data_IF_324378713952
#
_entry.id   IF_324378713952
#
_cell.length_a   1.000
_cell.length_b   1.000
_cell.length_c   1.000
_cell.angle_alpha   90.00
_cell.angle_beta   90.00
_cell.angle_gamma   90.00
#
_symmetry.space_group_name_H-M   'P 1'
#
loop_
_entity.id
_entity.type
_entity.pdbx_description
1 polymer ?
#
# COMPACT_ATOMS: atom_id res chain seq x y z
N UNK A 1 9.95 71.76 -1.45
CA UNK A 1 8.82 71.13 -1.08
C UNK A 1 8.09 70.90 -2.28
N UNK A 2 8.42 68.74 -2.84
CA UNK A 2 7.74 68.28 -3.67
C UNK A 2 6.28 67.52 -3.60
N UNK A 3 5.39 67.95 -4.61
CA UNK A 3 4.02 67.37 -4.05
C UNK A 3 4.45 66.16 -4.52
N UNK A 4 4.51 64.82 -4.10
CA UNK A 4 3.94 63.38 -4.43
C UNK A 4 2.79 63.15 -4.48
N UNK A 5 2.29 62.69 -5.51
CA UNK A 5 0.57 62.55 -6.69
C UNK A 5 0.22 61.28 -5.81
N UNK A 6 -1.23 61.62 -5.35
CA UNK A 6 -1.56 60.19 -5.10
C UNK A 6 -1.66 58.74 -5.99
N UNK A 7 -1.03 58.95 -7.12
CA UNK A 7 -1.16 58.26 -8.44
C UNK A 7 0.39 57.76 -7.99
N UNK A 8 1.11 58.02 -7.51
CA UNK A 8 2.84 57.38 -7.41
C UNK A 8 2.45 56.63 -5.89
N UNK A 9 1.97 56.52 -5.47
CA UNK A 9 1.79 55.70 -3.68
C UNK A 9 0.89 54.71 -4.08
N UNK A 10 -0.09 54.54 -5.27
CA UNK A 10 -1.06 53.84 -5.83
C UNK A 10 -0.03 52.42 -6.74
N UNK A 11 0.27 52.94 -7.28
CA UNK A 11 1.58 52.41 -8.45
C UNK A 11 2.73 51.47 -7.50
N UNK A 12 2.87 52.18 -6.17
CA UNK A 12 3.98 51.27 -5.42
C UNK A 12 3.66 50.30 -4.92
N UNK A 13 2.14 50.39 -4.22
CA UNK A 13 1.32 49.50 -3.26
C UNK A 13 1.09 48.20 -4.46
N UNK A 14 0.65 48.38 -5.40
CA UNK A 14 0.37 47.49 -6.63
C UNK A 14 1.57 46.79 -7.33
N UNK A 15 2.99 47.08 -7.15
CA UNK A 15 3.99 46.27 -7.27
C UNK A 15 4.54 45.85 -6.19
N UNK A 16 4.32 46.15 -5.55
CA UNK A 16 4.31 44.50 -3.47
C UNK A 16 3.74 43.75 -3.85
N UNK A 17 2.45 43.80 -3.92
CA UNK A 17 1.27 42.87 -4.30
C UNK A 17 1.72 41.59 -4.99
N UNK A 18 2.51 42.02 -6.39
CA UNK A 18 2.36 40.62 -7.00
C UNK A 18 3.76 39.92 -7.12
N UNK A 19 4.31 40.32 -6.12
CA UNK A 19 5.56 39.52 -5.53
C UNK A 19 5.09 38.33 -4.37
N UNK A 20 4.48 37.73 -3.86
CA UNK A 20 4.13 37.23 -3.15
C UNK A 20 3.05 35.57 -3.35
N UNK A 21 2.67 35.85 -5.04
CA UNK A 21 2.30 34.58 -5.17
C UNK A 21 3.54 33.89 -5.34
N UNK A 22 4.54 33.60 -4.90
CA UNK A 22 5.81 32.83 -5.29
C UNK A 22 5.31 31.29 -4.50
N UNK A 23 4.74 30.45 -4.85
CA UNK A 23 5.35 28.87 -4.59
C UNK A 23 4.80 28.55 -3.65
N UNK A 24 3.33 28.14 -3.23
CA UNK A 24 3.30 26.87 -3.07
C UNK A 24 3.24 25.78 -3.80
N UNK A 25 4.88 25.82 -3.96
CA UNK A 25 5.07 24.43 -4.57
C UNK A 25 4.77 23.52 -3.63
N UNK A 26 3.86 22.30 -3.60
CA UNK A 26 3.14 21.09 -2.68
C UNK A 26 4.64 20.82 -3.58
N UNK A 27 5.77 19.99 -2.54
CA UNK A 27 6.95 18.88 -2.83
C UNK A 27 6.20 17.64 -2.66
N UNK A 28 5.62 17.46 -3.90
CA UNK A 28 5.12 16.15 -3.55
C UNK A 28 6.43 15.22 -3.50
N UNK A 29 6.55 14.81 -2.19
CA UNK A 29 7.88 14.42 -1.71
C UNK A 29 7.99 12.97 -2.34
N UNK A 30 9.59 13.68 -3.67
CA UNK A 30 10.19 12.87 -4.70
C UNK A 30 10.65 10.97 -3.94
N UNK A 31 9.98 9.93 -4.81
CA UNK A 31 10.22 8.61 -4.08
C UNK A 31 11.80 8.82 -3.96
N UNK A 32 12.32 7.65 -3.36
CA UNK A 32 13.46 7.26 -3.72
C UNK A 32 13.69 6.76 -4.93
N UNK A 33 15.18 6.46 -5.65
CA UNK A 33 15.27 5.83 -7.05
C UNK A 33 14.79 4.19 -6.88
N UNK A 34 15.20 3.74 -5.29
CA UNK A 34 15.38 2.12 -5.06
C UNK A 34 14.14 1.69 -4.76
N UNK A 35 13.00 2.76 -3.76
CA UNK A 35 11.88 2.87 -4.06
C UNK A 35 10.82 2.68 -5.48
N UNK A 36 11.63 3.57 -6.30
CA UNK A 36 10.69 3.62 -7.43
C UNK A 36 11.04 2.19 -8.36
N UNK A 37 12.09 1.90 -8.70
CA UNK A 37 12.78 0.79 -9.15
C UNK A 37 11.94 -0.70 -8.33
N UNK A 38 12.38 -0.62 -7.06
CA UNK A 38 11.77 -1.97 -6.84
C UNK A 38 9.76 -1.69 -6.75
N UNK A 39 8.89 -0.84 -7.09
CA UNK A 39 7.63 -0.57 -7.49
C UNK A 39 7.52 -1.17 -8.74
N UNK A 40 8.30 -0.64 -9.57
CA UNK A 40 8.50 -0.86 -11.37
C UNK A 40 8.58 -2.58 -11.28
N UNK A 41 9.39 -3.01 -10.56
CA UNK A 41 9.45 -4.99 -10.79
C UNK A 41 8.46 -5.64 -10.09
N UNK A 42 7.73 -4.55 -9.39
CA UNK A 42 6.37 -5.36 -8.74
C UNK A 42 5.17 -5.38 -10.30
N UNK A 43 5.39 -4.29 -10.83
CA UNK A 43 4.81 -4.24 -12.16
C UNK A 43 3.76 -2.61 -11.93
N UNK A 44 4.64 -1.36 -11.04
CA UNK A 44 3.58 -0.34 -11.04
C UNK A 44 3.24 0.31 -12.65
N UNK A 45 4.50 0.09 -13.87
CA UNK A 45 4.33 0.87 -15.15
C UNK A 45 3.15 0.21 -15.64
N UNK A 46 2.91 -0.71 -15.27
CA UNK A 46 1.75 -1.98 -16.26
C UNK A 46 0.10 -1.77 -15.31
N UNK A 47 0.20 -1.29 -14.07
CA UNK A 47 -1.03 -1.69 -13.12
C UNK A 47 -2.46 -1.03 -13.69
N UNK A 48 -2.12 0.07 -14.41
CA UNK A 48 -3.46 0.56 -15.26
C UNK A 48 -4.48 -0.20 -16.27
N UNK A 49 -3.25 -1.34 -16.73
CA UNK A 49 -4.20 -1.86 -17.30
C UNK A 49 -4.82 -2.65 -17.14
N UNK A 50 -4.57 -2.92 -15.33
CA UNK A 50 -5.45 -4.61 -14.78
C UNK A 50 -6.60 -4.19 -14.60
N UNK A 51 -7.64 -5.60 -14.93
CA UNK A 51 -9.17 -5.04 -14.48
C UNK A 51 -9.81 -5.97 -13.76
N UNK A 52 -8.96 -6.64 -13.41
CA UNK A 52 -9.86 -7.61 -12.34
C UNK A 52 -8.33 -8.30 -11.39
N UNK A 53 -8.25 -8.95 -10.21
CA UNK A 53 -6.92 -9.23 -9.28
C UNK A 53 -8.01 -9.99 -8.52
N UNK A 54 -8.00 -11.26 -8.88
CA UNK A 54 -8.82 -12.63 -7.85
C UNK A 54 -7.36 -12.91 -6.60
N UNK A 55 -7.35 -13.85 -5.39
CA UNK A 55 -6.33 -14.31 -4.69
C UNK A 55 -7.22 -14.35 -3.85
N UNK A 56 -6.89 -15.55 -2.67
CA UNK A 56 -7.01 -16.07 -1.14
C UNK A 56 -5.95 -15.61 -0.51
N UNK A 57 -6.24 -14.75 0.43
CA UNK A 57 -5.82 -14.65 1.71
C UNK A 57 -5.55 -15.78 2.65
N UNK A 58 -4.49 -16.04 3.17
CA UNK A 58 -4.59 -17.31 4.66
C UNK A 58 -3.09 -16.10 5.21
N UNK A 59 -3.69 -16.37 6.41
CA UNK A 59 -3.13 -16.50 7.66
C UNK A 59 -3.04 -17.51 8.95
N UNK A 60 -1.98 -18.10 9.56
CA UNK A 60 -1.61 -18.85 9.95
C UNK A 60 -1.18 -18.35 11.54
N UNK A 61 -1.43 -18.63 12.76
CA UNK A 61 -0.79 -18.14 13.77
C UNK A 61 -1.35 -18.76 14.85
N UNK A 62 -0.82 -18.91 16.26
CA UNK A 62 -0.76 -20.10 17.38
C UNK A 62 -2.43 -19.87 17.49
N UNK A 63 -3.06 -20.87 17.01
CA UNK A 63 -5.07 -21.12 17.40
C UNK A 63 -5.50 -20.43 16.57
N UNK A 64 -5.02 -19.80 15.39
CA UNK A 64 -5.92 -19.06 14.32
C UNK A 64 -5.31 -19.58 13.32
N UNK A 65 -6.52 -20.05 12.05
CA UNK A 65 -6.44 -19.86 10.60
C UNK A 65 -7.33 -18.63 10.15
N UNK A 66 -6.61 -18.31 9.22
CA UNK A 66 -7.87 -17.44 8.53
C UNK A 66 -7.49 -17.44 6.96
N UNK A 67 -8.88 -17.76 6.37
CA UNK A 67 -8.53 -17.81 4.43
C UNK A 67 -9.74 -16.65 4.44
N UNK A 68 -9.36 -15.95 3.45
CA UNK A 68 -10.32 -14.51 3.06
C UNK A 68 -10.32 -14.94 1.14
N UNK A 69 -11.63 -15.12 0.70
CA UNK A 69 -11.29 -14.60 -0.77
C UNK A 69 -12.02 -13.50 -1.09
N UNK A 70 -11.15 -13.21 -2.23
CA UNK A 70 -11.17 -11.98 -3.03
C UNK A 70 -11.05 -11.74 -4.52
N UNK A 71 -12.07 -10.78 -4.90
CA UNK A 71 -12.19 -10.48 -5.89
C UNK A 71 -11.88 -9.10 -6.12
N UNK A 72 -10.98 -8.35 -6.65
CA UNK A 72 -11.06 -6.59 -7.03
C UNK A 72 -10.97 -6.46 -8.65
N UNK A 73 -11.96 -5.56 -8.87
CA UNK A 73 -11.42 -4.80 -9.85
C UNK A 73 -11.33 -2.95 -9.82
N UNK A 74 -10.23 -3.45 -9.73
CA UNK A 74 -9.46 -1.48 -9.42
C UNK A 74 -10.14 -0.20 -10.39
N UNK A 75 -10.42 -0.82 -11.17
CA UNK A 75 -10.94 0.77 -12.23
C UNK A 75 -12.53 1.15 -12.33
N UNK A 76 -12.77 0.26 -11.23
CA UNK A 76 -14.61 0.65 -11.02
C UNK A 76 -14.95 0.09 -9.40
N UNK A 77 -13.77 0.21 -8.54
CA UNK A 77 -13.36 0.13 -7.41
C UNK A 77 -14.42 -0.96 -6.77
N UNK A 78 -14.57 -2.31 -7.23
CA UNK A 78 -15.73 -2.95 -6.90
C UNK A 78 -15.36 -4.00 -6.40
N UNK A 79 -15.34 -4.66 -5.18
CA UNK A 79 -14.83 -5.58 -4.26
C UNK A 79 -15.92 -6.48 -3.85
N UNK A 80 -15.48 -7.97 -4.09
CA UNK A 80 -16.06 -9.28 -4.09
C UNK A 80 -15.21 -9.69 -2.69
N UNK A 81 -15.99 -10.22 -1.47
CA UNK A 81 -15.71 -11.19 -0.73
C UNK A 81 -16.59 -12.47 -0.63
N UNK A 82 -15.73 -13.66 -0.27
CA UNK A 82 -16.32 -15.09 0.19
C UNK A 82 -15.05 -15.35 1.21
N UNK A 83 -15.77 -15.63 2.54
CA UNK A 83 -15.01 -15.92 3.65
C UNK A 83 -16.07 -16.33 4.72
N UNK A 84 -15.89 -15.87 6.09
CA UNK A 84 -16.67 -16.11 6.93
C UNK A 84 -16.94 -14.69 7.82
N UNK A 85 -17.64 -14.68 8.72
CA UNK A 85 -18.03 -12.93 9.52
C UNK A 85 -17.39 -14.28 10.93
N UNK A 86 -17.82 -12.98 11.70
CA UNK A 86 -17.24 -13.15 13.58
C UNK A 86 -18.06 -14.66 14.23
N UNK A 87 -18.74 -14.77 13.81
CA UNK A 87 -19.68 -15.98 13.98
C UNK A 87 -18.98 -17.06 13.91
N UNK A 88 -18.24 -17.28 12.36
CA UNK A 88 -17.81 -18.20 11.98
C UNK A 88 -18.73 -19.07 10.58
N UNK A 89 -20.01 -17.69 10.30
CA UNK A 89 -20.67 -18.33 9.39
C UNK A 89 -20.15 -17.94 8.14
N UNK A 90 -20.63 -18.56 6.70
CA UNK A 90 -20.97 -18.16 5.12
C UNK A 90 -20.50 -16.88 4.85
N UNK A 91 -20.09 -16.08 3.97
CA UNK A 91 -20.43 -14.63 3.74
C UNK A 91 -20.13 -14.37 2.66
N UNK A 92 -20.66 -14.27 1.66
CA UNK A 92 -20.74 -13.34 0.33
C UNK A 92 -21.01 -12.59 -0.06
N UNK A 93 -20.29 -11.21 -0.35
CA UNK A 93 -21.10 -10.10 -1.00
C UNK A 93 -19.92 -9.43 -1.83
N UNK A 94 -20.65 -8.51 -2.95
CA UNK A 94 -20.12 -7.60 -3.60
C UNK A 94 -20.62 -6.30 -3.46
N UNK A 95 -19.28 -5.53 -3.01
CA UNK A 95 -20.13 -3.62 -3.01
C UNK A 95 -18.65 -2.97 -3.59
N UNK A 96 -18.78 -1.54 -3.96
CA UNK A 96 -18.33 -0.58 -4.35
C UNK A 96 -17.82 -0.03 -3.70
N UNK A 97 -16.25 0.53 -3.22
CA UNK A 97 -15.90 0.91 -1.88
C UNK A 97 -15.91 2.42 -2.54
N UNK A 98 -15.80 3.05 -3.68
CA UNK A 98 -16.64 4.23 -3.68
C UNK A 98 -17.73 5.02 -3.29
N UNK A 99 -18.71 3.66 -2.96
CA UNK A 99 -19.67 3.93 -2.18
C UNK A 99 -20.16 3.60 -0.79
N UNK A 100 -18.79 3.17 -0.03
CA UNK A 100 -18.67 2.64 1.12
C UNK A 100 -19.60 3.35 2.31
N UNK A 101 -19.48 4.99 2.29
CA UNK A 101 -20.35 5.37 3.43
C UNK A 101 -22.12 4.88 3.64
N UNK A 102 -22.30 4.49 2.09
CA UNK A 102 -23.81 3.76 2.13
C UNK A 102 -23.90 2.32 2.18
N UNK A 103 -23.16 1.42 2.78
CA UNK A 103 -22.59 -0.01 2.87
C UNK A 103 -23.34 0.00 3.74
N UNK A 104 -23.65 -1.73 4.39
CA UNK A 104 -24.21 -2.08 6.12
C UNK A 104 -22.42 -1.90 6.72
N UNK A 105 -22.85 -2.04 7.74
CA UNK A 105 -21.85 -1.58 9.08
C UNK A 105 -21.22 -3.00 8.68
N UNK A 106 -21.36 -4.12 8.77
CA UNK A 106 -20.82 -5.54 8.46
C UNK A 106 -19.62 -5.15 7.26
N UNK A 107 -19.82 -4.52 6.34
CA UNK A 107 -18.87 -4.07 5.19
C UNK A 107 -18.07 -3.18 5.88
N UNK A 108 -18.47 -2.10 6.29
CA UNK A 108 -17.99 -0.72 6.34
C UNK A 108 -16.82 -0.72 7.75
N UNK A 109 -16.83 -1.95 8.87
CA UNK A 109 -16.44 -2.45 10.30
C UNK A 109 -15.69 -3.31 10.49
N UNK A 110 -15.81 -4.20 8.96
CA UNK A 110 -15.38 -5.59 9.04
C UNK A 110 -14.45 -5.86 7.69
N UNK A 111 -15.39 -6.02 6.41
CA UNK A 111 -14.89 -6.59 5.78
C UNK A 111 -14.12 -5.17 4.73
N UNK A 112 -14.40 -4.60 4.48
CA UNK A 112 -13.89 -3.50 3.89
C UNK A 112 -12.24 -2.95 4.18
N UNK A 113 -11.93 -3.03 6.03
CA UNK A 113 -10.71 -3.13 6.32
C UNK A 113 -9.58 -4.51 6.74
N UNK A 114 -10.91 -5.66 6.06
CA UNK A 114 -10.01 -6.45 5.96
C UNK A 114 -9.75 -7.01 4.69
N UNK A 115 -10.07 -6.69 3.45
CA UNK A 115 -9.75 -5.88 2.63
C UNK A 115 -8.95 -5.34 2.19
N UNK A 116 -8.36 -4.15 2.94
CA UNK A 116 -7.54 -3.59 2.52
C UNK A 116 -6.12 -4.06 3.56
N UNK A 117 -6.22 -4.66 4.27
CA UNK A 117 -4.92 -5.74 5.08
C UNK A 117 -4.57 -6.18 4.33
N UNK A 118 -5.51 -7.60 3.64
CA UNK A 118 -5.29 -7.94 2.80
C UNK A 118 -4.44 -7.82 1.76
N UNK A 119 -5.07 -6.78 0.80
CA UNK A 119 -4.32 -6.02 -0.38
C UNK A 119 -2.79 -5.53 -0.13
N UNK A 120 -2.87 -4.89 1.01
CA UNK A 120 -1.38 -4.65 1.51
C UNK A 120 -0.52 -5.54 1.37
N UNK A 121 -0.60 -6.87 2.22
CA UNK A 121 -0.28 -7.88 1.63
C UNK A 121 0.43 -8.29 0.37
N UNK A 122 -0.71 -8.65 -0.28
CA UNK A 122 -0.42 -8.78 -2.27
C UNK A 122 0.47 -7.47 -2.71
N UNK A 123 0.01 -5.98 -2.32
CA UNK A 123 0.60 -5.28 -3.68
C UNK A 123 1.34 -4.02 -2.90
N UNK A 124 2.18 -4.25 -1.45
CA UNK A 124 2.75 -3.11 -0.53
C UNK A 124 3.56 -2.66 -1.50
N UNK A 125 4.76 -3.19 -2.61
CA UNK A 125 5.52 -3.00 -3.13
C UNK A 125 5.20 -1.84 -4.56
N UNK A 126 3.35 -1.81 -4.33
CA UNK A 126 3.04 -0.72 -5.07
C UNK A 126 2.76 0.01 -4.74
N UNK A 127 2.18 0.34 -3.56
CA UNK A 127 1.43 1.09 -2.20
C UNK A 127 2.43 2.33 -1.81
N UNK A 128 3.87 1.35 -1.87
CA UNK A 128 4.95 2.31 -1.98
C UNK A 128 5.31 3.80 -2.85
N UNK A 129 4.82 3.88 -3.67
CA UNK A 129 4.65 4.41 -5.36
C UNK A 129 3.27 5.52 -5.05
N UNK A 130 2.16 4.58 -4.60
CA UNK A 130 0.83 5.26 -4.84
C UNK A 130 0.47 5.72 -3.44
N UNK A 131 0.87 5.31 -2.09
CA UNK A 131 0.53 6.43 -1.33
C UNK A 131 0.70 7.72 -0.91
N UNK A 132 0.32 9.10 -1.55
CA UNK A 132 0.63 9.83 -1.49
C UNK A 132 1.32 10.73 0.00
N UNK A 133 0.18 9.84 0.60
CA UNK A 133 0.36 10.79 2.12
C UNK A 133 1.49 10.11 2.64
N UNK A 134 1.86 8.87 2.45
CA UNK A 134 3.38 8.12 3.31
C UNK A 134 4.65 8.79 2.50
N UNK A 135 5.77 9.25 3.75
CA UNK A 135 7.12 9.32 3.74
C UNK A 135 7.70 8.40 3.71
N UNK A 136 8.54 8.07 2.38
CA UNK A 136 9.17 6.95 2.19
C UNK A 136 10.80 7.13 1.95
N UNK A 137 11.90 6.81 2.73
CA UNK A 137 12.83 7.19 2.42
C UNK A 137 14.01 5.65 2.17
N UNK A 138 15.17 6.04 1.30
CA UNK A 138 16.03 4.80 1.57
C UNK A 138 17.11 5.04 2.56
N UNK A 139 17.05 4.32 3.51
CA UNK A 139 18.16 4.62 4.62
C UNK A 139 19.34 3.60 4.38
N UNK A 140 19.70 3.27 3.34
CA UNK A 140 20.83 2.39 3.31
C UNK A 140 20.90 1.27 3.38
N UNK A 141 21.95 0.34 2.94
CA UNK A 141 22.59 -1.00 3.50
C UNK A 141 22.37 -1.36 5.15
N UNK A 142 21.64 -2.49 5.14
CA UNK A 142 21.17 -3.06 6.63
C UNK A 142 21.26 -4.92 6.49
N UNK A 143 21.55 -5.06 7.72
CA UNK A 143 21.33 -6.44 7.95
C UNK A 143 19.85 -6.96 7.80
N UNK A 144 19.47 -8.10 6.83
CA UNK A 144 18.12 -8.77 6.72
C UNK A 144 17.84 -8.91 8.49
N UNK A 145 16.72 -8.83 8.08
CA UNK A 145 15.89 -8.97 9.91
C UNK A 145 16.12 -10.20 10.17
N UNK A 146 16.12 -11.49 9.49
CA UNK A 146 15.52 -12.63 8.78
C UNK A 146 17.11 -13.24 9.01
N UNK A 147 17.68 -13.03 8.11
CA UNK A 147 18.76 -13.18 7.47
C UNK A 147 20.06 -12.94 8.09
N UNK A 148 21.40 -13.78 7.31
CA UNK A 148 22.70 -13.05 7.77
C UNK A 148 23.14 -11.85 6.49
N UNK A 149 22.34 -12.12 5.56
CA UNK A 149 23.24 -10.90 4.16
C UNK A 149 22.56 -9.45 4.75
N UNK A 150 23.03 -8.67 3.72
CA UNK A 150 22.08 -7.31 3.67
C UNK A 150 21.87 -6.26 2.56
N UNK A 151 20.68 -6.48 2.70
CA UNK A 151 19.77 -5.37 1.72
C UNK A 151 20.07 -3.92 1.94
N UNK A 152 18.99 -3.00 0.78
CA UNK A 152 18.68 -1.65 0.72
C UNK A 152 17.37 -1.66 1.46
N UNK A 153 17.40 -0.78 2.98
CA UNK A 153 16.29 -0.58 3.16
C UNK A 153 15.85 0.64 3.29
N UNK A 154 14.18 0.23 2.38
CA UNK A 154 13.34 1.78 2.25
C UNK A 154 12.25 1.58 3.49
N UNK A 155 12.28 2.45 3.97
CA UNK A 155 11.50 3.00 5.39
C UNK A 155 10.19 3.81 4.94
N UNK A 156 8.83 3.16 4.76
CA UNK A 156 7.61 4.09 4.71
C UNK A 156 6.67 4.16 6.09
N UNK A 157 7.03 5.12 6.12
CA UNK A 157 5.68 6.13 7.44
C UNK A 157 4.57 6.69 6.97
N UNK A 158 3.60 6.40 7.58
CA UNK A 158 2.19 6.78 7.36
C UNK A 158 1.91 8.19 8.52
N UNK A 159 1.46 8.92 8.31
CA UNK A 159 1.08 10.09 9.14
C UNK A 159 0.36 9.56 10.39
N UNK A 160 0.54 9.94 11.61
CA UNK A 160 -0.59 9.74 12.57
C UNK A 160 -1.79 10.31 12.35
N UNK A 161 -2.45 11.10 11.53
CA UNK A 161 -3.81 11.56 11.55
C UNK A 161 -3.72 12.32 10.11
N UNK A 162 -4.92 11.54 9.43
CA UNK A 162 -5.43 12.75 7.79
C UNK A 162 -4.72 11.33 7.25
N UNK A 163 -6.12 10.80 6.71
CA UNK A 163 -5.55 10.10 5.07
C UNK A 163 -5.30 8.39 5.67
N UNK A 164 -5.58 7.63 4.53
CA UNK A 164 -5.13 6.26 4.45
C UNK A 164 -5.08 5.37 5.28
N UNK A 165 -5.58 4.09 5.20
CA UNK A 165 -5.60 2.68 5.72
C UNK A 165 -4.82 2.60 7.04
N UNK A 166 -3.82 2.99 6.91
CA UNK A 166 -2.12 2.62 7.64
C UNK A 166 -1.95 3.93 8.84
N UNK A 167 -2.67 4.96 9.41
CA UNK A 167 -2.34 5.61 10.35
C UNK A 167 -1.38 5.47 11.48
N UNK A 168 -0.29 5.78 11.64
CA UNK A 168 0.86 5.97 11.90
C UNK A 168 1.77 4.73 11.94
N UNK A 169 1.40 3.88 10.85
CA UNK A 169 1.91 2.47 10.92
C UNK A 169 3.49 2.89 9.87
N UNK A 170 4.07 1.97 10.05
CA UNK A 170 5.55 1.70 9.37
C UNK A 170 6.00 0.63 9.03
N UNK A 171 6.16 0.34 7.56
CA UNK A 171 7.18 -0.90 6.87
C UNK A 171 8.33 -0.25 6.67
N UNK A 172 9.51 -1.46 7.26
CA UNK A 172 10.69 -1.19 6.55
C UNK A 172 10.55 -2.73 5.59
N UNK A 173 10.99 -2.31 4.40
CA UNK A 173 11.08 -3.18 3.37
C UNK A 173 13.00 -3.03 3.23
N UNK A 174 13.00 -4.32 3.01
CA UNK A 174 14.57 -5.08 2.66
C UNK A 174 14.53 -5.56 0.99
N UNK A 175 15.37 -4.29 0.68
CA UNK A 175 15.38 -4.41 -1.20
C UNK A 175 16.66 -5.16 -1.94
N UNK A 176 16.60 -6.16 -2.49
CA UNK A 176 17.79 -6.90 -2.75
C UNK A 176 18.09 -6.13 -4.20
N UNK A 177 19.35 -6.69 -4.81
CA UNK A 177 20.09 -5.96 -5.83
C UNK A 177 18.90 -6.24 -6.79
N UNK A 178 18.52 -7.37 -7.13
CA UNK A 178 17.40 -7.39 -8.16
C UNK A 178 15.85 -6.61 -7.56
N UNK A 179 16.06 -5.82 -7.14
CA UNK A 179 14.80 -4.93 -6.79
C UNK A 179 13.92 -5.42 -6.44
N UNK A 180 13.62 -6.83 -5.78
CA UNK A 180 12.81 -7.59 -5.23
C UNK A 180 12.94 -7.27 -2.96
N UNK A 181 11.71 -7.17 -3.05
CA UNK A 181 11.84 -7.28 -1.51
C UNK A 181 12.46 -8.86 -1.32
N UNK A 182 12.89 -8.65 -0.20
CA UNK A 182 13.46 -9.97 0.97
C UNK A 182 12.82 -10.40 1.62
N UNK A 183 12.60 -9.46 2.39
CA UNK A 183 12.40 -9.49 4.08
C UNK A 183 11.87 -7.80 4.13
N UNK A 184 10.63 -7.75 5.81
CA UNK A 184 10.21 -6.98 5.90
C UNK A 184 9.47 -6.79 7.77
N UNK A 185 9.88 -5.63 7.98
CA UNK A 185 8.88 -5.15 9.34
C UNK A 185 7.91 -4.11 9.24
N UNK A 186 6.82 -4.67 9.57
CA UNK A 186 5.52 -3.91 9.60
C UNK A 186 5.62 -3.47 11.54
N UNK A 187 5.69 -2.16 11.64
CA UNK A 187 5.26 -2.13 12.82
C UNK A 187 3.83 -1.27 12.57
N UNK A 188 2.60 -1.25 13.55
CA UNK A 188 1.26 -1.44 13.80
C UNK A 188 1.67 0.28 14.60
N UNK A 189 1.17 1.64 14.41
CA UNK A 189 1.39 2.71 14.52
C UNK A 189 -0.11 3.51 15.63
N UNK A 190 0.37 4.55 15.35
CA UNK A 190 -1.08 5.63 15.74
C UNK A 190 -1.80 5.22 17.50
N UNK A 191 -2.91 5.77 17.23
CA UNK A 191 -3.21 4.75 18.65
C UNK A 191 -4.14 3.76 18.77
N UNK A 192 -3.73 3.04 17.78
CA UNK A 192 -3.69 0.95 17.94
C UNK A 192 -2.74 0.20 18.59
N UNK A 193 -3.16 -0.56 19.23
CA UNK A 193 -2.59 -1.38 20.66
C UNK A 193 -0.88 -1.39 19.18
N UNK A 194 0.51 -1.52 19.81
CA UNK A 194 1.43 -1.44 18.92
C UNK A 194 1.42 -3.16 18.80
N UNK A 195 2.25 -3.29 17.69
CA UNK A 195 2.12 -5.02 17.05
C UNK A 195 3.24 -4.78 16.15
N UNK A 196 4.49 -5.42 16.05
CA UNK A 196 6.01 -5.95 15.10
C UNK A 196 5.57 -7.03 14.60
N UNK A 197 5.02 -7.29 12.81
CA UNK A 197 5.31 -8.68 11.95
C UNK A 197 6.90 -8.21 11.31
N UNK A 198 7.30 -9.22 11.47
CA UNK A 198 8.55 -9.30 10.83
C UNK A 198 8.89 -10.81 9.74
N UNK A 199 8.77 -10.53 8.83
CA UNK A 199 8.37 -11.70 7.90
C UNK A 199 9.48 -11.94 6.47
N UNK A 200 9.38 -12.85 5.61
CA UNK A 200 9.88 -13.12 4.69
C UNK A 200 8.89 -12.30 3.77
N UNK A 201 9.25 -11.89 2.24
CA UNK A 201 9.18 -11.42 1.22
C UNK A 201 9.37 -12.68 0.26
N UNK A 202 9.03 -13.33 0.05
CA UNK A 202 9.21 -14.94 -0.82
C UNK A 202 8.38 -15.40 -1.96
N UNK A 203 8.81 -16.32 -2.59
CA UNK A 203 7.72 -17.28 -3.08
C UNK A 203 7.53 -16.16 -4.30
N UNK A 204 8.20 -15.24 -5.01
CA UNK A 204 7.74 -14.75 -6.35
C UNK A 204 7.34 -15.37 -7.23
N UNK A 205 5.98 -14.57 -7.63
CA UNK A 205 5.11 -15.37 -9.18
C UNK A 205 4.77 -14.21 -10.06
N UNK A 206 4.76 -14.35 -11.69
CA UNK A 206 4.10 -13.66 -12.00
C UNK A 206 2.44 -14.33 -12.48
N UNK A 207 1.89 -12.94 -12.32
CA UNK A 207 0.33 -13.02 -12.80
C UNK A 207 0.40 -11.71 -13.50
N UNK A 208 0.13 -12.21 -14.96
CA UNK A 208 -0.04 -11.08 -16.10
C UNK A 208 1.46 -10.32 -15.67
N UNK A 209 1.11 -8.93 -15.88
CA UNK A 209 2.17 -8.26 -15.84
C UNK A 209 2.96 -7.92 -14.68
N UNK A 210 2.07 -8.36 -13.33
CA UNK A 210 2.24 -7.98 -12.17
C UNK A 210 2.97 -9.36 -11.55
N UNK A 211 4.19 -9.20 -10.22
CA UNK A 211 4.87 -9.86 -9.77
C UNK A 211 4.68 -9.72 -8.29
N UNK A 212 4.26 -10.85 -7.99
CA UNK A 212 3.19 -11.28 -6.83
C UNK A 212 4.16 -11.98 -5.71
N UNK A 213 4.54 -11.51 -4.69
CA UNK A 213 4.82 -12.55 -3.67
C UNK A 213 4.57 -13.39 -2.67
N UNK A 214 3.76 -14.57 -2.84
CA UNK A 214 3.44 -15.35 -2.76
C UNK A 214 3.14 -16.03 -0.98
N UNK A 215 4.48 -15.76 -0.18
CA UNK A 215 4.47 -16.56 1.14
C UNK A 215 5.19 -15.78 1.68
N UNK A 216 5.11 -15.29 3.02
CA UNK A 216 5.51 -14.50 4.43
C UNK A 216 5.38 -15.72 5.52
N UNK A 217 6.85 -15.56 5.75
CA UNK A 217 6.57 -16.23 7.22
C UNK A 217 7.74 -15.65 7.90
N UNK A 218 6.99 -15.50 9.36
CA UNK A 218 8.51 -15.11 10.27
C UNK A 218 7.33 -14.90 11.95
N UNK A 219 7.44 -13.83 12.49
CA UNK A 219 6.69 -13.27 13.60
C UNK A 219 5.78 -12.08 13.82
N UNK A 220 5.33 -12.38 14.32
CA UNK A 220 3.83 -11.63 14.89
C UNK A 220 4.12 -11.47 16.51
N UNK A 221 4.88 -9.98 17.06
CA UNK A 221 4.98 -9.72 18.47
C UNK A 221 5.70 -11.13 18.55
N UNK A 222 6.55 -11.94 18.20
CA UNK A 222 7.63 -13.20 19.06
C UNK A 222 6.74 -14.49 18.42
N UNK A 223 5.28 -14.39 18.29
CA UNK A 223 4.89 -15.80 17.68
C UNK A 223 5.17 -16.06 16.19
N UNK A 224 5.21 -17.47 15.95
CA UNK A 224 4.83 -17.56 14.18
C UNK A 224 3.99 -17.24 13.97
N UNK A 225 3.88 -17.05 12.72
CA UNK A 225 2.85 -16.44 11.66
C UNK A 225 3.62 -16.78 10.00
N UNK A 226 2.54 -17.01 9.49
CA UNK A 226 2.50 -17.28 8.15
C UNK A 226 1.42 -16.62 7.68
N UNK A 227 1.80 -15.89 6.73
CA UNK A 227 0.95 -15.17 5.18
C UNK A 227 1.01 -15.81 4.26
N UNK A 228 -0.07 -16.68 3.48
CA UNK A 228 0.27 -17.10 2.06
C UNK A 228 -0.75 -16.69 1.09
N UNK A 229 -0.50 -16.21 -0.04
CA UNK A 229 -1.54 -15.75 -1.21
C UNK A 229 -1.62 -16.76 -2.31
N UNK A 230 -3.20 -17.80 -2.61
CA UNK A 230 -3.42 -18.54 -2.99
C UNK A 230 -4.02 -18.04 -4.11
N UNK A 231 -4.37 -19.15 -5.36
CA UNK A 231 -5.19 -18.98 -5.65
C UNK A 231 -5.25 -16.99 -7.18
N UNK A 232 -3.96 -16.34 -7.08
CA UNK A 232 -3.35 -15.29 -7.39
C UNK A 232 -4.01 -15.54 -8.64
N UNK A 233 -4.81 -14.05 -9.55
CA UNK A 233 -4.79 -14.72 -10.74
C UNK A 233 -5.41 -13.00 -11.16
N UNK A 234 -4.73 -12.77 -12.61
CA UNK A 234 -5.23 -11.40 -12.96
C UNK A 234 -6.02 -11.17 -14.13
N UNK A 235 -6.85 -10.39 -14.24
CA UNK A 235 -7.41 -9.94 -15.43
C UNK A 235 -6.55 -8.62 -16.51
N UNK A 236 -6.42 -8.59 -17.87
CA UNK A 236 -5.99 -6.86 -17.97
C UNK A 236 -7.09 -6.70 -19.09
N UNK A 237 -7.00 -5.74 -19.51
CA UNK A 237 -7.38 -4.50 -20.47
C UNK A 237 -7.97 -5.07 -21.18
N UNK A 238 -9.21 -5.61 -22.54
CA UNK A 238 -8.65 -6.66 -23.49
C UNK A 238 -8.91 -7.73 -23.65
N UNK A 239 -8.32 -8.64 -22.43
CA UNK A 239 -8.32 -9.69 -22.56
C UNK A 239 -9.77 -10.33 -21.66
N UNK A 240 -10.09 -11.75 -22.20
CA UNK A 240 -11.69 -12.36 -21.44
C UNK A 240 -10.61 -13.06 -20.40
N UNK A 241 -9.54 -13.61 -20.54
CA UNK A 241 -8.83 -14.43 -19.36
C UNK A 241 -8.25 -14.38 -18.44
N UNK A 242 -8.24 -15.04 -17.61
CA UNK A 242 -7.64 -14.80 -16.64
C UNK A 242 -5.94 -15.19 -16.29
N UNK A 243 -4.79 -14.26 -15.96
CA UNK A 243 -3.84 -15.07 -15.99
C UNK A 243 -3.71 -15.63 -14.61
N UNK A 244 -2.96 -16.68 -14.42
CA UNK A 244 -2.87 -17.61 -13.03
C UNK A 244 -0.96 -17.17 -12.59
N UNK A 245 -0.98 -16.89 -11.27
CA UNK A 245 0.32 -16.56 -10.62
C UNK A 245 0.82 -18.08 -11.14
N UNK A 246 2.43 -17.91 -11.50
CA UNK A 246 2.99 -19.06 -12.16
C UNK A 246 4.57 -18.89 -11.65
#
# INVERSE_FOLDING_TARGET
MTNVSRLDVIRLLAFSTLLLILSATSWAQQRPPIAEQMAKTYGLDSFGQIEGIRYTFNAELPGVELSRRWEWNPKTDTVSYEGKDKEGKPVKVTYQRSQLSSQSDAIKNEIDPAFLNDQYWLLFPLHVAWDSSATVTDDGMHKLPLGSASAERVVVKYPSEGGDYSPGDTWELYVGVDKRVEEMIYRRGGTKKPSVVIATWANNKKAGPLLISTEHRGTADGNPVRISLSDVSVKVTGSENWMNAQ
#
